data_IF_557393618889
#
_entry.id   IF_557393618889
#
_cell.length_a   1.000
_cell.length_b   1.000
_cell.length_c   1.000
_cell.angle_alpha   90.00
_cell.angle_beta   90.00
_cell.angle_gamma   90.00
#
_symmetry.space_group_name_H-M   'P 1'
#
loop_
_entity.id
_entity.type
_entity.pdbx_description
1 polymer ?
#
# COMPACT_ATOMS: atom_id res chain seq x y z
N UNK A 1 39.27 36.42 8.67
CA UNK A 1 38.27 36.17 7.70
C UNK A 1 37.14 37.30 7.25
N UNK A 2 37.69 38.48 6.52
CA UNK A 2 36.92 39.52 6.71
C UNK A 2 35.23 39.20 6.18
N UNK A 3 34.34 40.39 6.42
CA UNK A 3 32.97 39.86 6.25
C UNK A 3 32.42 39.60 4.57
N UNK A 4 32.92 39.83 3.77
CA UNK A 4 32.76 40.01 2.44
C UNK A 4 33.05 38.27 2.29
N UNK A 5 34.46 37.88 2.52
CA UNK A 5 34.82 36.35 2.59
C UNK A 5 33.57 35.44 3.66
N UNK A 6 33.38 35.43 4.36
CA UNK A 6 32.67 34.98 4.85
C UNK A 6 30.84 34.66 4.76
N UNK A 7 30.56 35.85 4.08
CA UNK A 7 29.54 35.87 3.33
C UNK A 7 29.46 35.05 1.93
N UNK A 8 30.49 35.02 1.20
CA UNK A 8 30.76 34.61 -0.13
C UNK A 8 30.61 32.47 0.24
N UNK A 9 31.45 32.43 1.17
CA UNK A 9 31.44 30.77 1.94
C UNK A 9 30.08 30.61 1.84
N UNK A 10 29.25 31.21 2.87
CA UNK A 10 27.91 30.76 3.50
C UNK A 10 26.85 31.03 1.87
N UNK A 11 26.99 31.90 1.02
CA UNK A 11 26.25 32.05 -0.35
C UNK A 11 25.89 30.42 -1.35
N UNK A 12 27.76 30.26 -1.08
CA UNK A 12 27.89 28.93 -1.54
C UNK A 12 27.38 27.95 -1.21
N UNK A 13 27.77 27.88 -0.31
CA UNK A 13 26.85 26.76 0.75
C UNK A 13 25.44 26.36 0.87
N UNK A 14 24.62 27.26 0.31
CA UNK A 14 23.77 27.62 0.86
C UNK A 14 23.10 27.10 -0.95
N UNK A 15 23.63 27.64 -1.95
CA UNK A 15 23.62 26.88 -3.48
C UNK A 15 23.56 25.64 -3.49
N UNK A 16 24.73 25.41 -3.18
CA UNK A 16 24.69 23.52 -2.82
C UNK A 16 24.32 22.69 -2.32
N UNK A 17 23.61 23.13 -1.07
CA UNK A 17 22.05 22.74 -0.46
C UNK A 17 21.15 22.63 -1.71
N UNK A 18 21.20 23.89 -2.24
CA UNK A 18 19.93 23.98 -2.87
C UNK A 18 19.88 23.23 -4.23
N UNK A 19 20.87 23.16 -4.79
CA UNK A 19 21.06 21.73 -5.76
C UNK A 19 20.94 20.62 -5.62
N UNK A 20 21.38 20.55 -4.26
CA UNK A 20 21.40 18.75 -3.68
C UNK A 20 19.84 18.38 -3.41
N UNK A 21 18.81 19.43 -2.69
CA UNK A 21 17.50 19.23 -2.58
C UNK A 21 16.89 19.07 -3.94
N UNK A 22 17.28 20.08 -4.67
CA UNK A 22 16.47 19.99 -6.31
C UNK A 22 16.39 18.41 -6.58
N UNK A 23 17.89 18.24 -6.79
CA UNK A 23 18.40 17.07 -7.56
C UNK A 23 17.52 16.06 -6.75
N UNK A 24 17.61 15.85 -5.67
CA UNK A 24 16.74 14.74 -4.72
C UNK A 24 14.98 14.96 -5.16
N UNK A 25 14.90 16.40 -5.39
CA UNK A 25 13.11 16.51 -5.35
C UNK A 25 13.06 15.67 -7.08
N UNK A 26 13.83 16.28 -7.90
CA UNK A 26 14.05 15.83 -9.43
C UNK A 26 13.69 14.31 -9.69
N UNK A 27 14.70 13.54 -9.14
CA UNK A 27 14.64 11.82 -8.95
C UNK A 27 13.11 11.28 -8.36
N UNK A 28 12.40 11.99 -7.20
CA UNK A 28 11.11 11.84 -6.70
C UNK A 28 10.57 11.98 -7.69
N UNK A 29 10.24 13.26 -8.37
CA UNK A 29 9.36 13.35 -9.53
C UNK A 29 9.14 12.53 -10.83
N UNK A 30 10.48 12.58 -11.17
CA UNK A 30 9.84 11.69 -12.66
C UNK A 30 9.60 9.92 -11.83
N UNK A 31 10.34 9.37 -11.01
CA UNK A 31 9.58 8.00 -10.72
C UNK A 31 8.10 7.80 -10.02
N UNK A 32 7.16 9.06 -10.13
CA UNK A 32 6.33 9.00 -10.37
C UNK A 32 5.65 8.84 -8.84
N UNK A 33 3.92 8.77 -7.81
CA UNK A 33 3.50 8.55 -6.91
C UNK A 33 4.30 6.96 -7.03
N UNK A 34 4.16 6.21 -5.73
CA UNK A 34 4.50 4.75 -5.53
C UNK A 34 3.22 4.07 -5.46
N UNK A 35 2.68 3.18 -6.18
CA UNK A 35 1.77 2.69 -5.80
C UNK A 35 0.99 1.95 -4.85
N UNK A 36 -0.13 2.33 -4.47
CA UNK A 36 -1.04 2.12 -2.90
C UNK A 36 0.00 0.24 -2.22
N UNK A 37 -0.65 0.39 -1.26
CA UNK A 37 0.20 -0.38 -0.09
C UNK A 37 -0.85 -2.05 -0.17
N UNK A 38 -2.12 -1.74 -0.80
CA UNK A 38 -3.21 -2.66 -0.74
C UNK A 38 -4.79 -1.58 -1.55
N UNK A 39 -5.38 -2.51 -1.89
CA UNK A 39 -6.76 -2.09 -2.16
C UNK A 39 -7.56 -2.77 -1.79
N UNK A 40 -8.85 -2.67 -1.07
CA UNK A 40 -10.00 -3.57 -0.75
C UNK A 40 -11.05 -3.30 -2.24
N UNK A 41 -11.68 -3.82 -2.70
CA UNK A 41 -12.88 -4.00 -3.34
C UNK A 41 -13.65 -4.69 -2.70
N UNK A 42 -15.08 -4.36 -2.60
CA UNK A 42 -16.18 -4.36 -1.92
C UNK A 42 -17.02 -5.04 -3.28
N UNK A 43 -17.09 -6.21 -3.93
CA UNK A 43 -17.90 -6.24 -5.15
C UNK A 43 -19.25 -6.82 -4.62
N UNK A 44 -19.71 -7.13 -3.28
CA UNK A 44 -20.78 -7.25 -3.14
C UNK A 44 -21.79 -6.01 -2.98
N UNK A 45 -22.88 -6.18 -2.58
CA UNK A 45 -24.20 -5.55 -2.57
C UNK A 45 -24.90 -4.93 -1.27
N UNK A 46 -24.05 -5.60 0.07
CA UNK A 46 -23.81 -5.54 1.05
C UNK A 46 -22.71 -4.76 1.48
N UNK A 47 -22.96 -4.12 2.65
CA UNK A 47 -21.20 -3.70 3.11
C UNK A 47 -20.90 -4.85 4.36
N UNK A 48 -19.21 -4.54 3.98
CA UNK A 48 -19.04 -4.96 5.13
C UNK A 48 -17.67 -4.72 6.20
N UNK A 49 -17.63 -5.37 6.85
CA UNK A 49 -16.23 -5.16 8.17
C UNK A 49 -15.11 -5.62 7.72
N UNK A 50 -14.16 -5.22 7.53
CA UNK A 50 -12.83 -6.11 6.77
C UNK A 50 -11.58 -5.45 8.27
N UNK A 51 -10.91 -6.27 8.46
CA UNK A 51 -9.96 -5.75 9.39
C UNK A 51 -8.50 -6.45 8.50
N UNK A 52 -7.77 -5.77 8.15
CA UNK A 52 -6.41 -5.86 7.38
C UNK A 52 -5.15 -5.85 8.31
N UNK A 53 -5.04 -6.86 8.63
CA UNK A 53 -3.70 -7.05 9.09
C UNK A 53 -2.25 -7.67 8.65
N UNK A 54 -1.28 -6.72 8.40
CA UNK A 54 0.27 -7.20 7.31
C UNK A 54 0.83 -6.97 8.61
N UNK A 55 1.70 -8.15 7.99
CA UNK A 55 3.35 -8.84 9.17
C UNK A 55 4.68 -8.60 8.00
N UNK A 56 5.23 -8.20 8.64
CA UNK A 56 6.83 -7.86 7.74
C UNK A 56 7.13 -9.79 7.79
N UNK A 57 8.23 -9.74 7.02
CA UNK A 57 8.89 -11.49 7.40
C UNK A 57 8.91 -11.87 9.01
N UNK A 58 9.57 -11.24 9.67
CA UNK A 58 9.63 -11.29 10.94
C UNK A 58 8.59 -11.30 11.86
N UNK A 59 7.58 -11.44 11.48
CA UNK A 59 5.96 -11.31 12.10
C UNK A 59 5.66 -9.95 12.51
N UNK A 60 6.59 -8.99 12.56
CA UNK A 60 5.84 -7.59 12.66
C UNK A 60 4.77 -6.94 12.31
N UNK A 61 4.08 -6.43 13.19
CA UNK A 61 2.71 -5.79 12.55
C UNK A 61 3.34 -4.17 11.68
N UNK A 62 2.71 -4.50 10.71
CA UNK A 62 2.91 -2.83 9.74
C UNK A 62 1.36 -2.19 9.73
N UNK A 63 0.32 -2.89 9.57
CA UNK A 63 -0.46 -2.47 9.74
C UNK A 63 -1.53 -3.33 10.45
N UNK A 64 -2.40 -2.74 10.92
CA UNK A 64 -3.29 -3.63 12.19
C UNK A 64 -4.97 -2.84 11.89
N UNK A 65 -5.87 -2.38 11.09
CA UNK A 65 -6.99 -1.60 11.01
C UNK A 65 -8.27 -2.52 10.41
N UNK A 66 -9.53 -1.54 11.15
CA UNK A 66 -10.93 -2.08 9.95
C UNK A 66 -11.51 -1.15 9.43
N UNK A 67 -12.05 -1.59 8.43
CA UNK A 67 -12.38 -0.57 7.69
C UNK A 67 -13.94 -1.43 7.32
N UNK A 68 -15.16 -0.63 7.42
CA UNK A 68 -16.46 -0.21 6.96
C UNK A 68 -16.27 -0.22 5.14
N UNK A 69 -16.37 -1.10 4.04
CA UNK A 69 -16.90 -0.96 3.22
C UNK A 69 -17.94 -0.93 2.66
N UNK A 70 -18.69 0.14 1.91
CA UNK A 70 -19.98 -0.01 1.79
C UNK A 70 -20.05 -0.64 0.44
N UNK A 71 -21.31 -0.91 0.09
CA UNK A 71 -21.62 -1.91 -1.57
C UNK A 71 -20.78 -1.15 -2.66
N UNK A 72 -20.22 -2.15 -3.50
CA UNK A 72 -19.44 -1.39 -4.62
C UNK A 72 -18.12 -0.74 -4.73
N UNK A 73 -17.74 -0.41 -3.30
CA UNK A 73 -17.23 0.66 -3.21
C UNK A 73 -15.52 0.10 -2.71
N UNK A 74 -14.61 1.02 -2.88
CA UNK A 74 -13.03 0.22 -2.60
C UNK A 74 -12.36 1.43 -1.80
N UNK A 75 -11.58 0.58 -0.77
CA UNK A 75 -11.02 1.37 0.08
C UNK A 75 -9.16 1.30 -0.61
N UNK A 76 -8.70 2.52 -0.59
CA UNK A 76 -7.06 2.67 -1.20
C UNK A 76 -5.95 3.02 0.42
N UNK A 77 -5.59 1.82 1.00
CA UNK A 77 -4.07 1.92 1.69
C UNK A 77 -2.80 2.70 1.41
N UNK A 78 -2.33 4.04 1.47
CA UNK A 78 -0.64 4.16 1.00
C UNK A 78 -0.09 3.45 1.81
N UNK A 79 1.00 3.49 1.13
CA UNK A 79 2.52 2.69 1.87
C UNK A 79 3.25 3.33 2.80
N UNK A 80 2.79 2.41 3.75
CA UNK A 80 3.55 3.15 5.52
C UNK A 80 5.04 3.37 4.78
N UNK A 81 5.46 4.61 5.86
CA UNK A 81 7.03 5.33 5.37
C UNK A 81 7.90 3.67 5.43
N UNK A 82 8.06 3.09 6.53
CA UNK A 82 8.03 1.99 6.65
C UNK A 82 8.65 1.17 5.89
N UNK A 83 7.31 0.69 5.46
CA UNK A 83 7.23 -0.48 3.72
C UNK A 83 8.33 0.33 2.65
N UNK A 84 7.95 2.00 2.40
CA UNK A 84 9.13 2.61 1.45
C UNK A 84 10.08 2.84 1.44
N UNK A 85 10.74 2.51 2.72
CA UNK A 85 12.00 2.87 3.22
C UNK A 85 12.80 1.02 3.23
N UNK A 86 12.12 0.14 3.40
CA UNK A 86 12.57 -0.81 3.91
C UNK A 86 12.75 -1.98 2.25
N UNK A 87 14.22 -2.49 2.45
CA UNK A 87 14.39 -3.64 1.73
C UNK A 87 13.37 -4.92 1.38
N UNK A 88 12.72 -5.31 2.51
CA UNK A 88 11.86 -5.99 2.42
C UNK A 88 10.89 -6.28 1.19
N UNK A 89 10.31 -7.66 1.01
CA UNK A 89 9.82 -7.62 -0.14
C UNK A 89 8.47 -8.52 0.59
N UNK A 90 8.53 -9.34 1.11
CA UNK A 90 7.77 -10.91 1.61
C UNK A 90 6.93 -10.08 2.88
N UNK A 91 5.74 -10.49 2.74
CA UNK A 91 4.66 -9.78 3.62
C UNK A 91 3.77 -10.81 3.65
N UNK A 92 2.99 -10.79 4.94
CA UNK A 92 1.70 -11.77 5.37
C UNK A 92 0.45 -10.98 5.69
N UNK A 93 0.09 -10.77 4.43
CA UNK A 93 -1.89 -10.21 4.83
C UNK A 93 -2.53 -11.06 5.38
N UNK A 94 -2.96 -11.04 6.53
CA UNK A 94 -4.27 -11.49 7.65
C UNK A 94 -5.73 -10.90 6.90
N UNK A 95 -6.63 -11.18 6.52
CA UNK A 95 -7.59 -10.17 5.88
C UNK A 95 -8.74 -11.37 6.85
N UNK A 96 -9.55 -10.43 7.75
CA UNK A 96 -10.48 -11.36 8.80
C UNK A 96 -12.06 -10.35 7.73
N UNK A 97 -13.05 -10.64 7.27
CA UNK A 97 -14.06 -10.22 6.92
C UNK A 97 -15.19 -10.71 8.27
N UNK A 98 -16.19 -9.83 8.16
CA UNK A 98 -17.41 -9.85 9.13
C UNK A 98 -17.13 -10.83 10.44
N UNK A 99 -15.38 -10.33 10.44
CA UNK A 99 -15.15 -11.00 11.99
C UNK A 99 -15.40 -12.78 11.80
N UNK A 100 -15.99 -13.38 10.86
CA UNK A 100 -15.89 -14.76 10.66
C UNK A 100 -15.00 -15.19 9.73
N UNK A 101 -14.95 -14.81 8.47
CA UNK A 101 -14.18 -15.11 7.26
C UNK A 101 -12.57 -14.82 7.10
N UNK A 102 -11.92 -15.32 7.31
CA UNK A 102 -10.43 -15.30 7.42
C UNK A 102 -9.81 -15.68 5.84
N UNK A 103 -8.72 -15.44 5.18
CA UNK A 103 -7.59 -15.35 4.43
C UNK A 103 -6.61 -15.01 4.69
N UNK A 104 -5.42 -15.39 5.22
CA UNK A 104 -3.63 -15.51 4.97
C UNK A 104 -3.33 -16.03 3.82
N UNK A 105 -2.80 -14.99 3.44
CA UNK A 105 -1.59 -15.00 2.27
C UNK A 105 -0.46 -14.01 2.35
N UNK A 106 0.57 -15.07 2.01
CA UNK A 106 1.81 -14.46 2.54
C UNK A 106 2.36 -14.04 0.24
N UNK A 107 2.98 -13.07 0.67
CA UNK A 107 3.81 -12.80 -0.84
C UNK A 107 4.16 -11.42 -0.85
N UNK A 108 5.01 -11.75 -1.98
CA UNK A 108 6.87 -10.83 -2.54
C UNK A 108 5.68 -9.71 -3.58
N UNK A 109 5.99 -8.47 -2.68
CA UNK A 109 5.58 -7.31 -3.03
C UNK A 109 7.09 -6.58 -3.78
N UNK A 110 7.31 -6.77 -4.75
CA UNK A 110 8.61 -6.72 -5.61
C UNK A 110 9.19 -4.96 -5.65
N UNK A 111 8.41 -4.46 -5.76
CA UNK A 111 8.82 -2.93 -6.12
C UNK A 111 7.98 -2.12 -5.31
N UNK A 112 8.12 -0.57 -6.00
CA UNK A 112 7.33 0.52 -5.80
C UNK A 112 5.56 0.64 -6.60
N UNK A 113 5.50 -0.23 -7.79
CA UNK A 113 4.79 0.24 -8.67
C UNK A 113 3.66 -1.43 -8.37
N UNK A 114 3.82 -1.92 -7.32
CA UNK A 114 3.18 -3.08 -7.26
C UNK A 114 1.58 -2.42 -6.25
N UNK A 115 1.11 -3.47 -6.15
CA UNK A 115 0.01 -3.21 -5.15
C UNK A 115 -0.72 -4.51 -4.75
N UNK A 116 -1.33 -4.79 -3.50
CA UNK A 116 -2.13 -5.92 -3.20
C UNK A 116 -3.55 -5.44 -3.55
N UNK A 117 -3.87 -6.48 -4.41
CA UNK A 117 -5.88 -6.43 -4.45
C UNK A 117 -6.46 -7.45 -3.13
N UNK A 118 -7.51 -6.71 -2.20
CA UNK A 118 -8.06 -7.76 -1.62
C UNK A 118 -8.99 -7.74 -2.28
N UNK A 119 -9.82 -8.63 -2.46
CA UNK A 119 -11.54 -9.09 -3.69
C UNK A 119 -12.27 -9.22 -2.15
N UNK A 120 -13.50 -8.88 -1.83
CA UNK A 120 -14.40 -9.36 -1.20
C UNK A 120 -15.51 -9.99 -2.19
N UNK A 121 -15.82 -11.48 -2.26
CA UNK A 121 -16.83 -11.83 -3.14
C UNK A 121 -16.20 -12.34 -4.42
N UNK A 122 -15.17 -12.74 -4.89
CA UNK A 122 -14.65 -12.62 -6.65
C UNK A 122 -14.15 -14.06 -6.51
N UNK A 123 -13.68 -14.76 -7.49
CA UNK A 123 -12.59 -15.48 -8.18
C UNK A 123 -12.14 -14.88 -9.19
N UNK A 124 -10.90 -15.12 -9.21
CA UNK A 124 -9.97 -14.89 -10.23
C UNK A 124 -10.11 -14.81 -11.88
N UNK A 125 -10.83 -13.79 -12.55
CA UNK A 125 -11.38 -13.30 -13.09
C UNK A 125 -13.01 -13.09 -13.61
N UNK A 126 -13.92 -13.40 -12.37
CA UNK A 126 -15.03 -13.32 -12.84
C UNK A 126 -15.28 -12.65 -11.14
N UNK A 127 -16.40 -11.80 -11.45
CA UNK A 127 -17.51 -11.10 -10.22
C UNK A 127 -18.36 -11.75 -9.76
N UNK A 128 -18.87 -12.22 -8.64
CA UNK A 128 -19.77 -13.32 -8.50
C UNK A 128 -20.91 -12.66 -8.17
N UNK A 129 -22.34 -12.78 -8.45
CA UNK A 129 -23.46 -11.39 -7.92
C UNK A 129 -24.01 -11.94 -6.78
N UNK A 130 -24.19 -11.09 -5.74
CA UNK A 130 -24.86 -11.85 -3.94
C UNK A 130 -25.72 -12.93 -4.50
N UNK A 131 -25.53 -14.01 -3.32
CA UNK A 131 -26.70 -15.16 -3.59
C UNK A 131 -25.99 -15.78 -1.75
N UNK A 132 -27.52 -15.60 -1.00
CA UNK A 132 -27.49 -16.24 0.24
C UNK A 132 -27.09 -17.55 0.41
N UNK A 133 -27.03 -18.43 -0.66
CA UNK A 133 -27.16 -19.89 -0.60
C UNK A 133 -25.77 -20.97 -1.15
N UNK A 134 -24.65 -19.99 -1.01
CA UNK A 134 -23.66 -20.19 -1.29
C UNK A 134 -22.56 -20.95 -0.53
N UNK A 135 -21.37 -21.87 -1.01
CA UNK A 135 -20.37 -22.42 -0.56
C UNK A 135 -19.01 -21.41 -1.20
N UNK A 136 -18.02 -21.47 -0.19
CA UNK A 136 -16.95 -19.80 -0.17
C UNK A 136 -16.16 -20.04 -1.15
N UNK A 137 -16.16 -18.28 -1.87
CA UNK A 137 -14.89 -18.07 -2.28
C UNK A 137 -15.11 -16.42 -1.38
N UNK A 138 -14.63 -16.41 -0.68
CA UNK A 138 -14.91 -15.38 0.46
C UNK A 138 -13.83 -14.10 0.15
N UNK A 139 -12.80 -14.53 -0.34
CA UNK A 139 -11.77 -12.90 -0.06
C UNK A 139 -10.59 -13.33 -0.76
N UNK A 140 -10.24 -13.04 -1.72
CA UNK A 140 -9.32 -13.17 -2.61
C UNK A 140 -7.99 -12.12 -2.74
N UNK A 141 -6.82 -12.46 -2.49
CA UNK A 141 -5.44 -11.98 -2.25
C UNK A 141 -4.50 -11.87 -3.60
N UNK A 142 -4.53 -11.24 -4.32
CA UNK A 142 -3.66 -11.07 -5.13
C UNK A 142 -3.03 -10.23 -5.41
N UNK A 143 -1.37 -9.76 -5.85
CA UNK A 143 -0.42 -8.70 -6.65
C UNK A 143 -0.91 -8.40 -8.04
N UNK A 144 -1.08 -6.57 -8.15
CA UNK A 144 -1.51 -6.41 -9.00
C UNK A 144 -0.23 -4.98 -9.09
N UNK A 145 0.52 -4.87 -10.77
CA UNK A 145 1.41 -3.47 -10.87
C UNK A 145 0.44 -2.65 -11.84
N UNK A 146 0.85 -1.47 -11.34
CA UNK A 146 0.46 -0.20 -11.75
C UNK A 146 1.72 0.25 -12.40
N UNK A 147 0.77 0.81 -13.42
CA UNK A 147 1.70 1.06 -15.31
C UNK A 147 1.95 2.47 -14.85
#
# INVERSE_FOLDING_TARGET
MGNAAKKLVISGIIILITILLLSISIHFMFRGPAAPFFVIHNHDIISHEVTVEVFDHNSKPIVNETYNLEPHRDFTKRRPLSVQLNREKEYTFKVTMDKQITNISTMEIPGRKTSVNIRLYTKSGETIPYNPNREAIPILVEIVEWM
#
